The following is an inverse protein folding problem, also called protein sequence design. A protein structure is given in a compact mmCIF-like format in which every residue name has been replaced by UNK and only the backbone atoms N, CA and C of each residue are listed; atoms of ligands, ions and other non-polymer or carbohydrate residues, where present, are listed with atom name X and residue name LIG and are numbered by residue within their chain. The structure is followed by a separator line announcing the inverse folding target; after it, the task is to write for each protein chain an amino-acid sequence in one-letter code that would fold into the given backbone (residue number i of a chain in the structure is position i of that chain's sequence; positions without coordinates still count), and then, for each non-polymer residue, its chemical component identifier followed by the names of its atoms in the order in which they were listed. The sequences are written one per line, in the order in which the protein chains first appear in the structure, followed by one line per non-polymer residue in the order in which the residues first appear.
data_IF_546943566083
#
_entry.id   IF_546943566083
#
_cell.length_a   1.000
_cell.length_b   1.000
_cell.length_c   1.000
_cell.angle_alpha   90.00
_cell.angle_beta   90.00
_cell.angle_gamma   90.00
#
_symmetry.space_group_name_H-M   'P 1'
#
loop_
_entity.id
_entity.type
_entity.pdbx_description
1 polymer ?
#
# COMPACT_ATOMS: atom_id res chain seq x y z
N UNK A 1 34.05 1.63 33.98
CA UNK A 1 32.67 2.40 34.04
C UNK A 1 32.61 2.20 32.28
N UNK A 2 31.06 1.47 32.22
CA UNK A 2 30.58 1.36 31.16
C UNK A 2 28.92 2.15 31.56
N UNK A 3 29.15 3.42 30.27
CA UNK A 3 27.80 4.27 30.52
C UNK A 3 26.96 3.37 29.05
N UNK A 4 25.50 3.20 29.54
CA UNK A 4 24.77 2.67 28.26
C UNK A 4 24.32 3.88 27.70
N UNK A 5 24.57 3.81 26.29
CA UNK A 5 23.93 5.24 25.42
C UNK A 5 22.79 4.80 24.64
N UNK A 6 21.95 3.80 25.85
CA UNK A 6 20.49 3.93 25.15
C UNK A 6 20.35 2.87 23.63
N UNK A 7 18.87 2.84 23.26
CA UNK A 7 18.64 2.08 21.61
C UNK A 7 17.93 3.24 21.39
N UNK A 8 18.31 2.55 19.61
CA UNK A 8 17.56 3.43 18.27
C UNK A 8 17.22 2.09 17.79
N UNK A 9 15.89 2.69 17.37
CA UNK A 9 15.27 1.97 15.94
C UNK A 9 16.30 1.91 15.05
N UNK A 10 16.67 0.64 14.18
CA UNK A 10 17.59 0.20 12.85
C UNK A 10 17.02 0.59 11.82
N UNK A 11 15.88 -0.19 11.29
CA UNK A 11 15.34 -0.27 10.10
C UNK A 11 14.05 -0.20 10.65
N UNK A 12 12.95 -0.13 9.53
CA UNK A 12 11.59 0.13 9.89
C UNK A 12 11.83 -0.70 7.69
N UNK A 13 10.91 -1.83 7.80
CA UNK A 13 10.58 -2.69 6.56
C UNK A 13 8.89 -2.99 6.17
N UNK A 14 8.93 -2.67 5.19
CA UNK A 14 7.53 -2.69 4.84
C UNK A 14 7.55 -4.26 3.94
N UNK A 15 6.47 -5.18 4.24
CA UNK A 15 6.34 -6.26 3.79
C UNK A 15 5.10 -6.37 2.77
N UNK A 16 5.37 -6.37 1.85
CA UNK A 16 4.45 -6.55 0.41
C UNK A 16 3.95 -7.77 -0.02
N UNK A 17 3.20 -8.17 0.82
CA UNK A 17 2.49 -9.55 0.39
C UNK A 17 1.19 -9.15 0.20
N UNK A 18 0.69 -10.23 -0.90
CA UNK A 18 -0.61 -10.13 -0.84
C UNK A 18 -1.73 -10.49 0.10
N UNK A 19 -2.76 -9.58 0.04
CA UNK A 19 -3.67 -9.93 1.11
C UNK A 19 -5.41 -10.44 0.82
N UNK A 20 -6.20 -10.68 1.47
CA UNK A 20 -7.52 -10.87 0.91
C UNK A 20 -7.80 -9.81 0.64
N UNK A 21 -9.20 -9.98 -0.68
CA UNK A 21 -9.71 -9.25 -1.11
C UNK A 21 -11.46 -9.40 -0.43
N UNK A 22 -11.53 -8.16 0.11
CA UNK A 22 -13.16 -8.14 0.56
C UNK A 22 -14.23 -7.32 -0.96
N UNK A 23 -15.07 -8.02 -0.94
CA UNK A 23 -16.09 -7.47 -2.15
C UNK A 23 -16.69 -6.56 -1.23
N UNK A 24 -16.52 -4.94 -2.66
CA UNK A 24 -17.66 -3.81 -1.73
C UNK A 24 -18.74 -3.56 -2.75
N UNK A 25 -18.53 -4.23 -4.24
CA UNK A 25 -20.13 -4.18 -5.02
C UNK A 25 -19.87 -2.50 -5.85
N UNK A 26 -18.68 -2.17 -5.67
CA UNK A 26 -18.42 -0.52 -6.30
C UNK A 26 -17.47 -0.94 -7.76
N UNK A 27 -18.07 -0.51 -8.74
CA UNK A 27 -17.35 -0.51 -9.87
C UNK A 27 -15.94 -0.17 -10.41
N UNK A 28 -15.52 0.84 -9.32
CA UNK A 28 -14.51 1.64 -9.22
C UNK A 28 -13.33 1.12 -8.28
N UNK A 29 -14.15 0.09 -7.76
CA UNK A 29 -12.90 -0.52 -6.25
C UNK A 29 -12.08 -1.72 -7.01
N UNK A 30 -10.73 -1.47 -7.17
CA UNK A 30 -10.33 -2.65 -8.26
C UNK A 30 -9.16 -2.71 -6.75
N UNK A 31 -9.32 -4.44 -6.79
CA UNK A 31 -8.19 -4.74 -6.35
C UNK A 31 -7.45 -5.82 -7.36
N UNK A 32 -5.79 -5.95 -6.98
CA UNK A 32 -4.99 -6.62 -7.79
C UNK A 32 -4.80 -8.25 -7.40
N UNK A 33 -5.09 -8.74 -7.87
CA UNK A 33 -4.70 -10.65 -7.50
C UNK A 33 -4.11 -11.18 -8.06
N UNK A 34 -2.71 -11.11 -7.28
CA UNK A 34 -1.09 -11.35 -7.57
C UNK A 34 -0.33 -10.08 -7.25
N UNK A 35 0.95 -10.00 -8.22
CA UNK A 35 1.71 -9.05 -8.00
C UNK A 35 1.36 -7.92 -8.94
N UNK A 36 1.91 -6.57 -8.61
CA UNK A 36 1.86 -5.59 -9.41
C UNK A 36 1.28 -4.15 -8.40
N UNK A 37 1.40 -2.88 -9.26
CA UNK A 37 0.99 -1.52 -8.55
C UNK A 37 0.17 -1.00 -9.60
N UNK A 38 -0.80 -0.01 -9.27
CA UNK A 38 -1.02 0.63 -9.98
C UNK A 38 -0.28 2.00 -10.55
N UNK A 39 -0.19 2.36 -11.31
CA UNK A 39 0.67 4.15 -11.74
C UNK A 39 -0.34 4.98 -11.79
N UNK A 40 0.41 6.14 -10.86
CA UNK A 40 -0.21 7.06 -10.40
C UNK A 40 0.08 8.63 -10.92
N UNK A 41 -0.20 9.62 -11.60
CA UNK A 41 0.32 10.77 -11.84
C UNK A 41 0.25 12.00 -10.47
N UNK A 42 1.52 11.92 -10.03
CA UNK A 42 1.16 13.53 -8.64
C UNK A 42 1.04 14.90 -8.68
N UNK A 43 1.77 15.41 -10.46
CA UNK A 43 1.90 16.26 -10.28
C UNK A 43 3.95 16.35 -10.66
N UNK A 44 4.25 15.91 -9.41
CA UNK A 44 5.63 15.96 -8.82
C UNK A 44 6.75 15.09 -9.73
N UNK A 45 5.66 13.90 -10.47
CA UNK A 45 6.32 12.45 -11.07
C UNK A 45 4.97 11.05 -10.70
N UNK A 46 5.74 10.07 -10.74
CA UNK A 46 4.97 8.70 -11.10
C UNK A 46 5.21 8.18 -9.60
N UNK A 47 3.92 7.99 -8.98
CA UNK A 47 4.18 7.05 -7.90
C UNK A 47 3.40 5.79 -7.85
N UNK A 48 3.22 5.34 -7.48
CA UNK A 48 3.21 3.63 -7.43
C UNK A 48 1.89 3.17 -5.94
N UNK A 49 0.87 2.75 -6.58
CA UNK A 49 -0.22 2.27 -5.29
C UNK A 49 -0.48 0.89 -5.43
N UNK A 50 -0.78 0.15 -4.24
CA UNK A 50 -1.62 -0.71 -4.35
C UNK A 50 -3.55 -0.51 -3.84
N UNK A 51 -3.84 0.43 -3.37
CA UNK A 51 -4.77 0.74 -2.92
C UNK A 51 -5.48 1.07 -4.34
N UNK A 52 -6.59 0.71 -4.80
CA UNK A 52 -7.41 0.41 -5.84
C UNK A 52 -9.39 1.20 -5.49
N UNK A 53 -8.82 2.18 -4.40
CA UNK A 53 -10.20 2.85 -4.34
C UNK A 53 -10.10 4.24 -4.98
N UNK A 54 -10.99 3.77 -6.48
CA UNK A 54 -10.81 4.98 -7.29
C UNK A 54 -12.19 6.24 -7.45
N UNK A 55 -11.90 6.95 -7.67
CA UNK A 55 -13.12 8.08 -7.77
C UNK A 55 -13.40 8.49 -9.45
N UNK A 56 -14.60 9.24 -9.84
CA UNK A 56 -14.23 9.92 -10.77
C UNK A 56 -14.24 11.76 -10.38
N UNK A 57 -13.44 12.41 -11.00
CA UNK A 57 -13.44 13.57 -11.50
C UNK A 57 -14.77 14.13 -11.44
N UNK A 58 -14.65 16.08 -11.30
CA UNK A 58 -15.94 16.41 -12.47
C UNK A 58 -15.88 16.56 -13.92
N UNK A 59 -14.67 15.94 -14.19
CA UNK A 59 -14.05 15.97 -15.63
C UNK A 59 -13.90 14.60 -16.29
N UNK A 60 -14.97 13.41 -15.48
CA UNK A 60 -15.15 12.38 -15.55
C UNK A 60 -13.48 11.19 -15.90
N UNK A 61 -12.81 11.93 -15.33
CA UNK A 61 -11.29 11.22 -14.91
C UNK A 61 -11.17 10.53 -13.86
N UNK A 62 -10.46 9.57 -14.01
CA UNK A 62 -10.22 8.17 -13.17
C UNK A 62 -9.25 9.16 -11.83
N UNK A 63 -9.21 9.14 -10.71
CA UNK A 63 -8.43 10.13 -9.60
C UNK A 63 -8.49 8.73 -8.22
N UNK A 64 -7.39 9.05 -7.51
CA UNK A 64 -7.28 8.43 -6.13
C UNK A 64 -8.20 9.28 -5.18
N UNK A 65 -8.56 8.78 -3.85
CA UNK A 65 -9.18 9.68 -3.12
C UNK A 65 -8.29 11.27 -2.40
N UNK A 66 -7.49 11.02 -3.18
CA UNK A 66 -6.17 12.47 -2.78
C UNK A 66 -6.05 13.31 -4.03
N UNK A 67 -6.84 12.80 -5.10
CA UNK A 67 -7.38 13.29 -6.32
C UNK A 67 -5.99 13.35 -7.45
N UNK A 68 -5.29 12.69 -7.48
CA UNK A 68 -4.04 12.44 -7.98
C UNK A 68 -5.03 11.12 -9.46
N UNK A 69 -4.26 11.61 -10.57
CA UNK A 69 -4.59 10.58 -11.78
C UNK A 69 -4.01 9.26 -12.06
N UNK A 70 -4.62 8.32 -12.22
CA UNK A 70 -4.29 7.03 -12.23
C UNK A 70 -4.51 7.40 -14.28
N UNK A 71 -3.07 6.62 -14.41
CA UNK A 71 -2.94 6.77 -15.70
C UNK A 71 -2.65 5.66 -16.44
N UNK A 72 -3.30 5.12 -17.79
CA UNK A 72 -3.73 4.36 -18.44
C UNK A 72 -1.63 3.19 -18.99
N UNK A 73 -2.08 2.80 -19.61
CA UNK A 73 -0.61 1.49 -20.17
C UNK A 73 0.02 2.41 -20.45
N UNK A 74 -0.35 3.79 -21.37
CA UNK A 74 0.28 4.37 -22.19
C UNK A 74 0.96 5.85 -21.57
N UNK A 75 0.38 6.20 -20.26
CA UNK A 75 1.27 6.98 -19.41
C UNK A 75 -0.44 8.37 -19.93
N UNK A 76 -1.43 8.01 -20.07
CA UNK A 76 -1.96 9.04 -20.47
C UNK A 76 -3.44 8.84 -19.19
N UNK A 77 -3.99 9.73 -18.77
CA UNK A 77 -5.23 9.66 -18.37
C UNK A 77 -6.41 8.86 -18.38
N UNK A 78 -7.08 7.80 -18.11
CA UNK A 78 -8.59 7.31 -17.87
C UNK A 78 -9.79 7.97 -18.24
N UNK A 79 -10.24 8.36 -18.89
CA UNK A 79 -11.43 9.22 -19.24
C UNK A 79 -12.53 8.56 -19.14
N UNK A 80 -13.67 8.37 -18.06
CA UNK A 80 -15.09 8.25 -18.33
C UNK A 80 -16.17 9.31 -18.67
N UNK A 81 -16.44 9.45 -20.09
CA UNK A 81 -17.54 10.95 -20.43
C UNK A 81 -18.36 11.04 -19.26
N UNK A 82 -18.86 12.34 -18.50
CA UNK A 82 -20.07 12.80 -17.55
C UNK A 82 -21.32 12.28 -18.33
N UNK A 83 -21.15 12.33 -19.54
CA UNK A 83 -22.84 11.85 -20.20
C UNK A 83 -22.81 10.53 -20.15
N UNK A 84 -21.96 9.45 -20.04
CA UNK A 84 -21.87 7.91 -20.16
C UNK A 84 -23.49 7.49 -19.77
N UNK A 85 -23.61 6.13 -20.17
CA UNK A 85 -25.19 5.60 -19.37
C UNK A 85 -24.53 4.61 -18.99
N UNK A 86 -23.22 3.88 -19.03
CA UNK A 86 -22.93 3.46 -18.06
C UNK A 86 -21.32 2.31 -18.36
N UNK A 87 -20.35 1.58 -17.62
CA UNK A 87 -18.82 1.73 -17.91
C UNK A 87 -18.83 0.40 -17.16
N UNK A 88 -17.90 -0.14 -17.40
CA UNK A 88 -17.54 -1.55 -17.10
C UNK A 88 -16.34 -1.32 -17.57
N UNK A 89 -15.52 -2.45 -16.28
CA UNK A 89 -13.98 -2.37 -16.50
C UNK A 89 -13.76 -4.06 -16.23
N UNK A 90 -13.37 -4.39 -17.16
CA UNK A 90 -12.56 -5.38 -17.38
C UNK A 90 -11.33 -6.73 -16.60
N UNK A 91 -11.48 -7.80 -16.39
CA UNK A 91 -10.44 -8.35 -15.61
C UNK A 91 -8.63 -8.37 -16.29
N UNK A 92 -9.01 -7.85 -17.39
CA UNK A 92 -7.75 -7.40 -18.04
C UNK A 92 -7.37 -6.11 -17.99
N UNK A 93 -8.22 -5.19 -17.24
CA UNK A 93 -8.20 -3.66 -17.02
C UNK A 93 -8.67 -2.77 -18.17
N UNK A 94 -8.97 -3.28 -19.50
CA UNK A 94 -9.86 -2.66 -20.05
C UNK A 94 -11.24 -1.92 -19.36
N UNK A 95 -10.94 -0.93 -19.92
CA UNK A 95 -12.54 0.34 -19.63
C UNK A 95 -13.75 0.26 -20.70
N UNK A 96 -14.23 -0.19 -20.81
CA UNK A 96 -15.83 -0.35 -21.75
C UNK A 96 -16.66 0.63 -21.21
N UNK A 97 -16.95 1.75 -22.14
CA UNK A 97 -17.94 3.11 -21.92
C UNK A 97 -19.26 2.46 -22.58
N UNK A 98 -20.36 2.65 -22.41
CA UNK A 98 -22.09 2.60 -23.21
C UNK A 98 -22.04 4.25 -23.15
N UNK A 99 -21.86 4.79 -24.39
CA UNK A 99 -22.34 6.28 -24.27
C UNK A 99 -23.96 6.44 -24.70
N UNK A 100 -24.30 7.95 -24.49
CA UNK A 100 -26.01 7.93 -24.23
C UNK A 100 -26.38 7.35 -25.42
N UNK A 101 -25.81 6.89 -26.85
CA UNK A 101 -26.14 6.39 -27.81
C UNK A 101 -26.36 5.37 -28.22
N UNK A 102 -26.10 4.44 -26.87
CA UNK A 102 -25.97 2.98 -27.11
C UNK A 102 -24.76 2.44 -27.74
N UNK A 103 -24.04 3.22 -28.03
CA UNK A 103 -22.16 2.87 -28.65
C UNK A 103 -21.37 2.51 -27.88
N UNK A 104 -20.93 0.92 -27.42
CA UNK A 104 -19.64 1.24 -26.90
C UNK A 104 -18.23 1.64 -27.08
N UNK A 105 -17.85 2.23 -26.64
CA UNK A 105 -16.41 3.06 -26.57
C UNK A 105 -15.59 2.63 -25.92
N UNK A 106 -13.88 2.95 -25.92
CA UNK A 106 -13.07 2.27 -25.33
C UNK A 106 -12.59 3.49 -24.29
N UNK A 107 -12.48 3.33 -23.11
CA UNK A 107 -12.00 4.38 -22.04
C UNK A 107 -10.71 4.43 -21.88
N UNK A 108 -10.23 3.37 -22.26
CA UNK A 108 -8.61 2.82 -22.19
C UNK A 108 -8.49 1.78 -21.39
N UNK A 109 -7.61 1.72 -20.68
CA UNK A 109 -6.51 0.52 -20.49
C UNK A 109 -5.42 0.72 -18.97
N UNK A 110 -6.29 -0.10 -17.81
CA UNK A 110 -5.19 0.16 -17.04
C UNK A 110 -4.13 -0.41 -16.98
N UNK A 111 -2.95 0.06 -16.73
CA UNK A 111 -1.81 -0.52 -16.66
C UNK A 111 -1.04 -0.70 -14.85
N UNK A 112 -0.81 -2.16 -15.33
CA UNK A 112 -0.09 -2.35 -14.33
C UNK A 112 1.05 -2.64 -14.48
N UNK A 113 2.17 -2.19 -13.11
CA UNK A 113 3.79 -2.18 -13.05
C UNK A 113 3.80 -3.77 -11.83
N UNK A 114 4.98 -4.27 -12.11
CA UNK A 114 6.05 -4.68 -11.22
C UNK A 114 7.04 -4.38 -11.09
N UNK A 115 7.49 -4.49 -9.77
CA UNK A 115 9.59 -4.39 -9.28
C UNK A 115 9.91 -5.65 -9.12
N UNK A 116 11.42 -5.65 -9.34
CA UNK A 116 11.97 -6.62 -9.15
C UNK A 116 12.48 -6.99 -7.42
N UNK A 117 12.33 -5.80 -6.78
CA UNK A 117 12.15 -5.48 -5.08
C UNK A 117 11.18 -4.79 -5.11
N UNK A 118 10.12 -5.43 -4.23
CA UNK A 118 8.89 -4.28 -3.93
C UNK A 118 9.45 -4.03 -2.89
N UNK A 119 9.90 -4.57 -1.71
CA UNK A 119 10.04 -4.11 -0.59
C UNK A 119 11.12 -3.10 -0.38
N UNK A 120 12.15 -2.48 -1.88
CA UNK A 120 12.89 -1.86 -1.86
C UNK A 120 12.04 0.10 -2.38
N UNK A 121 11.10 -0.18 -2.21
CA UNK A 121 10.57 1.31 -2.72
C UNK A 121 10.35 1.93 -1.94
N UNK A 122 10.09 3.37 -2.03
CA UNK A 122 10.28 4.44 -0.97
C UNK A 122 8.95 4.53 -0.78
N UNK A 123 8.43 4.41 0.30
CA UNK A 123 6.93 4.89 0.78
C UNK A 123 6.77 6.37 1.34
N UNK A 124 6.43 7.05 0.32
CA UNK A 124 6.18 8.83 0.69
C UNK A 124 4.73 9.35 1.05
N UNK A 125 3.66 8.13 1.90
CA UNK A 125 2.37 8.61 2.57
C UNK A 125 1.35 8.38 1.80
N UNK A 126 0.33 8.20 2.55
CA UNK A 126 -1.13 8.03 1.49
C UNK A 126 -1.04 7.01 0.67
N UNK A 127 -0.68 5.52 1.08
CA UNK A 127 -0.33 4.36 0.78
C UNK A 127 0.58 4.58 -0.65
N UNK A 128 1.03 5.62 -0.87
CA UNK A 128 2.11 5.83 -2.28
C UNK A 128 3.43 5.31 -1.89
N UNK A 129 3.78 5.37 -3.40
CA UNK A 129 5.62 4.78 -3.15
C UNK A 129 5.86 4.91 -3.83
N UNK A 130 7.29 5.33 -4.44
CA UNK A 130 8.31 5.55 -5.30
C UNK A 130 9.45 4.56 -5.81
N UNK A 131 9.89 4.45 -6.73
CA UNK A 131 10.87 3.84 -6.67
C UNK A 131 12.59 4.46 -6.20
N UNK A 132 13.61 3.68 -6.13
CA UNK A 132 14.09 4.03 -5.15
C UNK A 132 15.45 2.76 -5.74
N UNK A 133 17.06 2.99 -5.55
CA UNK A 133 17.66 2.75 -6.18
C UNK A 133 17.75 0.71 -5.87
N UNK A 134 17.20 0.70 -4.41
CA UNK A 134 16.80 -0.72 -4.20
C UNK A 134 16.00 -1.39 -4.57
N UNK A 135 14.71 -0.54 -5.25
CA UNK A 135 13.67 -1.05 -5.99
C UNK A 135 14.01 -1.51 -7.36
N UNK A 136 14.93 -1.11 -7.75
CA UNK A 136 14.73 -1.04 -9.44
C UNK A 136 14.02 -0.27 -9.76
N UNK A 137 14.23 0.22 -11.49
CA UNK A 137 12.97 1.04 -12.25
C UNK A 137 11.68 -0.35 -12.41
N UNK A 138 10.84 0.84 -12.49
CA UNK A 138 9.26 -0.11 -12.66
C UNK A 138 9.39 -0.99 -13.96
N UNK A 139 8.61 -2.11 -13.91
CA UNK A 139 8.55 -2.60 -15.21
C UNK A 139 8.07 -1.50 -16.53
N UNK A 140 7.67 -2.04 -17.88
CA UNK A 140 6.92 -1.81 -18.42
C UNK A 140 5.68 -2.12 -17.80
N UNK A 141 4.83 -0.47 -18.23
CA UNK A 141 3.25 -1.39 -18.34
C UNK A 141 2.44 -2.11 -19.12
N UNK A 142 2.04 -3.40 -18.00
CA UNK A 142 1.72 -4.36 -18.72
C UNK A 142 0.39 -4.68 -18.50
N UNK A 143 -0.86 -5.24 -19.38
CA UNK A 143 -2.35 -5.49 -18.92
C UNK A 143 -2.29 -6.52 -18.13
N UNK A 144 -2.83 -6.21 -16.92
CA UNK A 144 -3.40 -7.16 -15.85
C UNK A 144 -3.73 -8.54 -16.33
N UNK A 145 -2.31 -9.60 -15.78
CA UNK A 145 -2.87 -11.11 -15.95
C UNK A 145 -1.59 -11.57 -16.99
N UNK A 146 -1.16 -10.20 -17.54
CA UNK A 146 -0.51 -10.78 -18.26
C UNK A 146 1.54 -10.39 -17.87
N UNK A 147 2.38 -10.85 -18.12
CA UNK A 147 3.75 -10.66 -18.11
C UNK A 147 4.57 -10.65 -16.69
N UNK A 148 3.38 -11.76 -15.73
CA UNK A 148 3.69 -12.02 -14.36
C UNK A 148 2.98 -10.90 -13.83
N UNK A 149 2.13 -10.05 -14.39
CA UNK A 149 1.39 -8.85 -13.32
C UNK A 149 -0.11 -9.57 -13.01
N UNK A 150 -0.75 -9.77 -11.59
CA UNK A 150 -1.59 -9.83 -11.39
C UNK A 150 -2.97 -9.54 -12.16
N UNK A 151 -3.89 -10.08 -12.16
CA UNK A 151 -5.36 -10.21 -12.80
C UNK A 151 -6.41 -8.81 -11.72
N UNK A 152 -7.20 -8.25 -12.38
CA UNK A 152 -7.76 -7.44 -11.86
C UNK A 152 -9.14 -7.69 -11.23
N UNK A 153 -9.40 -7.46 -9.70
CA UNK A 153 -10.74 -8.04 -9.51
C UNK A 153 -12.04 -6.63 -9.24
N UNK A 154 -12.83 -6.46 -9.82
CA UNK A 154 -13.31 -5.37 -9.88
C UNK A 154 -14.73 -5.30 -8.84
N UNK A 155 -14.59 -4.38 -7.72
CA UNK A 155 -15.95 -4.48 -7.29
C UNK A 155 -15.27 -5.74 -6.03
N UNK A 156 -13.62 -5.17 -5.58
CA UNK A 156 -13.30 -5.39 -4.47
C UNK A 156 -12.17 -4.83 -3.86
N UNK A 157 -11.41 -4.81 -2.79
CA UNK A 157 -10.42 -4.09 -2.11
C UNK A 157 -9.70 -4.65 -1.28
N UNK A 158 -8.50 -4.61 -1.76
CA UNK A 158 -7.87 -5.71 -1.15
C UNK A 158 -7.17 -5.39 0.75
N UNK A 159 -7.68 -6.29 0.97
CA UNK A 159 -7.21 -6.17 2.95
C UNK A 159 -5.74 -5.53 3.46
N UNK A 160 -5.89 -5.20 4.54
CA UNK A 160 -4.62 -5.22 5.31
C UNK A 160 -3.77 -6.78 5.08
N UNK A 161 -2.74 -7.13 5.03
CA UNK A 161 -1.94 -8.33 5.63
C UNK A 161 -1.55 -8.50 6.89
N UNK A 162 -2.24 -7.74 7.84
CA UNK A 162 -1.42 -7.62 9.17
C UNK A 162 -2.95 -8.25 9.74
N UNK A 163 -2.11 -9.54 11.07
CA UNK A 163 -2.92 -9.88 12.09
C UNK A 163 -2.77 -9.63 13.41
N UNK A 164 -4.00 -8.55 13.47
CA UNK A 164 -3.93 -8.03 14.72
C UNK A 164 -3.88 -8.91 16.16
N UNK A 165 -4.11 -10.10 15.89
CA UNK A 165 -3.85 -10.64 17.20
C UNK A 165 -2.38 -11.51 17.51
N UNK A 166 -1.59 -11.24 16.44
CA UNK A 166 -0.27 -11.43 16.34
C UNK A 166 0.67 -10.53 17.25
N UNK A 167 0.01 -9.27 16.26
CA UNK A 167 0.57 -8.25 16.77
C UNK A 167 0.48 -7.61 18.18
N UNK A 168 -0.51 -7.72 18.49
CA UNK A 168 -0.77 -7.09 19.87
C UNK A 168 -0.09 -8.54 20.89
N UNK A 169 0.43 -9.64 20.64
CA UNK A 169 0.67 -10.37 21.55
C UNK A 169 1.95 -10.14 21.09
N UNK A 170 2.48 -9.87 20.30
CA UNK A 170 4.16 -8.92 20.37
C UNK A 170 4.56 -8.19 21.17
N UNK A 171 3.63 -6.83 20.96
CA UNK A 171 3.59 -5.96 21.53
C UNK A 171 3.54 -5.98 23.41
N UNK A 172 2.44 -7.45 23.65
CA UNK A 172 2.30 -7.30 24.82
C UNK A 172 3.75 -8.52 25.28
N UNK A 173 4.51 -9.17 24.76
CA UNK A 173 5.51 -9.67 24.74
C UNK A 173 7.09 -8.51 25.05
N UNK A 174 7.16 -7.73 24.11
CA UNK A 174 7.59 -6.67 24.10
C UNK A 174 7.74 -5.45 25.92
N UNK A 175 6.17 -5.14 26.09
CA UNK A 175 6.34 -4.55 26.89
C UNK A 175 6.40 -5.57 28.34
N UNK A 176 6.32 -6.95 28.30
CA UNK A 176 6.32 -7.64 29.92
C UNK A 176 8.26 -7.00 29.67
N UNK A 177 9.17 -7.72 28.13
CA UNK A 177 10.08 -7.56 28.33
C UNK A 177 11.03 -5.90 28.84
N UNK A 178 10.52 -5.26 28.68
CA UNK A 178 10.70 -3.85 29.21
C UNK A 178 10.06 -3.53 30.61
N UNK A 179 9.20 -3.95 31.18
CA UNK A 179 8.86 -4.32 32.40
C UNK A 179 9.51 -4.67 33.44
N UNK A 180 10.16 -6.23 32.97
CA UNK A 180 11.05 -6.64 33.39
C UNK A 180 12.79 -6.65 33.70
N UNK A 181 12.95 -5.97 32.30
CA UNK A 181 14.29 -5.46 32.48
C UNK A 181 14.59 -3.66 33.56
N UNK A 182 13.27 -3.09 33.27
CA UNK A 182 13.02 -2.04 34.38
C UNK A 182 12.83 -2.32 35.84
N UNK A 183 12.14 -3.50 36.16
CA UNK A 183 12.02 -4.25 37.50
C UNK A 183 13.85 -4.76 37.70
N UNK A 184 14.77 -5.21 36.91
CA UNK A 184 15.99 -5.09 37.47
C UNK A 184 16.36 -4.08 38.24
N UNK A 185 16.65 -2.89 37.30
CA UNK A 185 16.91 -1.79 37.85
C UNK A 185 16.58 -1.31 39.27
N UNK A 186 15.24 -1.18 39.37
CA UNK A 186 14.67 -1.26 40.81
C UNK A 186 15.14 -1.85 41.50
N UNK A 187 15.38 -3.29 41.62
CA UNK A 187 15.46 -4.17 42.54
C UNK A 187 16.79 -4.19 42.92
N UNK A 188 17.97 -3.79 41.91
CA UNK A 188 18.98 -3.77 42.50
C UNK A 188 19.25 -2.16 42.99
N UNK A 189 18.36 -1.10 42.74
CA UNK A 189 18.60 0.13 43.72
C UNK A 189 18.38 -0.17 45.11
N UNK A 190 17.02 -1.16 45.05
CA UNK A 190 16.72 -1.23 46.69
C UNK A 190 17.96 -2.00 47.15
N UNK A 191 18.47 -3.10 46.52
CA UNK A 191 19.45 -4.01 47.30
C UNK A 191 20.64 -2.70 47.89
N UNK A 192 21.12 -1.90 46.92
CA UNK A 192 22.28 -0.90 47.20
C UNK A 192 21.32 0.14 48.55
N UNK A 193 20.67 0.43 48.58
CA UNK A 193 19.85 0.75 49.80
C UNK A 193 19.98 0.43 50.90
N UNK A 194 20.00 -1.25 50.35
CA UNK A 194 20.11 -1.86 52.05
C UNK A 194 21.20 -2.29 52.93
N UNK A 195 21.99 -2.03 51.49
CA UNK A 195 23.57 -2.43 52.09
C UNK A 195 23.90 -1.29 52.34
N UNK A 196 23.78 0.25 52.07
CA UNK A 196 23.86 1.26 52.38
C UNK A 196 23.57 1.92 54.26
N UNK A 197 22.47 1.34 54.07
CA UNK A 197 21.96 1.27 55.48
C UNK A 197 22.34 0.20 56.34
N UNK A 198 22.95 -1.05 56.14
CA UNK A 198 23.69 -1.64 57.21
C UNK A 198 24.99 -1.56 57.28
N UNK A 199 25.68 -0.36 56.48
CA UNK A 199 26.90 -0.01 57.00
C UNK A 199 26.71 1.30 57.87
N UNK A 200 25.66 1.51 58.05
CA UNK A 200 25.57 2.50 59.49
C UNK A 200 25.40 1.93 60.97
#
# INVERSE_FOLDING_TARGET
KQIGLGSSSGTIDTMHSTSATQSTGRTLDLAIDGDGYFRIDTGDGTAYTRAGNFYLDNTGTLVTGDGYHVLNMNGGTIKIPTDAQSFTIGSDGKVSIVDAGGQSQDGGQIGIVTFANSDGLDKIGSNLYRESLNSGTASAANQPGDGGTGSLKVGFLEMSNVDLTDEFTEMIVAQRGFQSNSKIITTSDEILQELVNLKR
#
